data_IF_024892934563
#
_entry.id   IF_024892934563
#
_cell.length_a   1.000
_cell.length_b   1.000
_cell.length_c   1.000
_cell.angle_alpha   90.00
_cell.angle_beta   90.00
_cell.angle_gamma   90.00
#
_symmetry.space_group_name_H-M   'P 1'
#
loop_
_entity.id
_entity.type
_entity.pdbx_description
1 polymer ?
#
# COMPACT_ATOMS: atom_id res chain seq x y z
N UNK A 1 24.34 42.84 42.57
CA UNK A 1 24.37 41.66 44.06
C UNK A 1 23.18 42.13 44.96
N UNK A 2 22.00 41.45 44.75
CA UNK A 2 22.33 39.79 44.97
C UNK A 2 20.97 39.27 44.15
N UNK A 3 20.76 38.14 43.11
CA UNK A 3 19.58 37.92 42.55
C UNK A 3 19.34 36.50 43.61
N UNK A 4 17.92 36.46 43.99
CA UNK A 4 17.95 35.15 44.84
C UNK A 4 17.42 34.08 43.24
N UNK A 5 17.59 32.86 43.95
CA UNK A 5 17.37 32.05 42.61
C UNK A 5 16.82 31.07 43.76
N UNK A 6 15.67 30.83 43.68
CA UNK A 6 15.01 29.57 44.27
C UNK A 6 14.70 28.73 43.58
N UNK A 7 15.30 27.33 44.36
CA UNK A 7 15.75 25.82 44.08
C UNK A 7 14.15 25.22 44.02
N UNK A 8 13.54 24.46 42.15
CA UNK A 8 12.66 24.16 42.30
C UNK A 8 13.27 22.35 42.65
N UNK A 9 13.08 21.65 43.59
CA UNK A 9 13.44 20.05 43.11
C UNK A 9 12.01 18.94 43.08
N UNK A 10 12.56 18.38 41.79
CA UNK A 10 11.38 17.77 41.39
C UNK A 10 12.03 16.19 40.46
N UNK A 11 13.34 16.07 40.62
CA UNK A 11 14.04 14.97 40.18
C UNK A 11 13.65 13.54 40.97
N UNK A 12 12.50 13.00 39.91
CA UNK A 12 12.54 11.84 39.84
C UNK A 12 13.25 11.00 38.98
N UNK A 13 13.84 9.36 39.04
CA UNK A 13 14.39 8.90 37.48
C UNK A 13 13.38 8.40 36.72
N UNK A 14 13.47 9.40 35.24
CA UNK A 14 12.71 9.43 34.36
C UNK A 14 13.02 8.22 33.56
N UNK A 15 12.42 6.92 33.58
CA UNK A 15 12.12 6.10 32.81
C UNK A 15 12.96 6.83 31.36
N UNK A 16 14.35 6.41 30.43
CA UNK A 16 13.75 6.69 29.10
C UNK A 16 12.72 6.66 28.36
N UNK A 17 12.52 7.49 27.57
CA UNK A 17 10.85 7.50 26.47
C UNK A 17 11.54 7.11 25.26
N UNK A 18 11.42 6.30 24.53
CA UNK A 18 11.88 6.15 23.31
C UNK A 18 11.53 7.44 22.41
N UNK A 19 12.55 7.67 21.61
CA UNK A 19 12.14 9.20 20.84
C UNK A 19 11.06 8.60 19.75
N UNK A 20 10.12 7.30 20.02
CA UNK A 20 8.49 7.41 19.23
C UNK A 20 7.89 7.65 20.69
N UNK A 21 6.67 8.43 20.55
CA UNK A 21 5.60 8.75 21.71
C UNK A 21 4.65 7.84 21.77
N UNK A 22 5.50 6.66 21.44
CA UNK A 22 4.47 5.13 22.10
C UNK A 22 4.64 5.10 23.14
N UNK A 23 3.60 4.65 23.81
CA UNK A 23 3.43 3.74 25.05
C UNK A 23 4.67 2.46 25.44
N UNK A 24 5.09 2.54 26.73
CA UNK A 24 5.70 1.14 26.59
C UNK A 24 5.44 -0.59 26.36
N UNK A 25 4.04 -0.55 26.46
CA UNK A 25 3.32 -1.53 26.13
C UNK A 25 2.96 -1.98 24.87
N UNK A 26 2.59 -0.70 23.96
CA UNK A 26 2.74 -1.08 22.49
C UNK A 26 4.37 -0.79 22.22
N UNK A 27 5.15 -0.08 22.46
CA UNK A 27 6.66 -0.31 22.37
C UNK A 27 7.45 -1.98 22.23
N UNK A 28 6.80 -2.67 23.55
CA UNK A 28 7.07 -4.22 23.73
C UNK A 28 6.71 -4.89 22.98
N UNK A 29 5.31 -4.46 22.73
CA UNK A 29 4.44 -5.57 21.63
C UNK A 29 5.22 -5.56 20.18
N UNK A 30 5.40 -4.00 19.72
CA UNK A 30 6.08 -4.24 18.03
C UNK A 30 7.54 -4.28 18.13
N UNK A 31 8.11 -4.61 19.25
CA UNK A 31 9.52 -4.59 19.20
C UNK A 31 10.11 -6.14 19.21
N UNK A 32 9.02 -6.82 20.22
CA UNK A 32 8.83 -8.29 19.83
C UNK A 32 8.20 -8.93 18.40
N UNK A 33 7.62 -8.03 17.65
CA UNK A 33 7.36 -8.70 16.16
C UNK A 33 8.22 -7.80 15.39
N UNK A 34 8.93 -7.31 15.55
CA UNK A 34 9.96 -6.49 14.39
C UNK A 34 11.10 -7.61 14.58
N UNK A 35 11.28 -7.87 16.16
CA UNK A 35 12.67 -8.97 16.09
C UNK A 35 12.44 -10.16 15.06
N UNK A 36 11.32 -10.81 15.13
CA UNK A 36 11.02 -11.71 14.56
C UNK A 36 11.10 -11.11 12.67
N UNK A 37 10.76 -10.17 12.42
CA UNK A 37 11.13 -9.73 10.82
C UNK A 37 12.69 -9.84 10.54
N UNK A 38 13.22 -8.50 11.25
CA UNK A 38 14.90 -8.45 11.51
C UNK A 38 15.58 -9.81 11.05
N UNK A 39 14.84 -10.68 11.71
CA UNK A 39 15.87 -12.12 11.71
C UNK A 39 15.74 -12.88 10.48
N UNK A 40 14.72 -12.84 9.92
CA UNK A 40 14.28 -12.83 8.46
C UNK A 40 15.44 -12.59 7.27
N UNK A 41 16.48 -11.78 7.72
CA UNK A 41 17.44 -10.71 6.44
C UNK A 41 18.68 -10.98 7.32
N UNK A 42 19.87 -10.99 6.52
CA UNK A 42 21.38 -11.02 7.15
C UNK A 42 21.50 -9.87 7.56
N UNK A 43 20.73 -8.29 6.83
CA UNK A 43 21.18 -7.26 7.05
C UNK A 43 19.91 -6.55 7.57
N UNK A 44 19.76 -5.84 8.96
CA UNK A 44 18.92 -5.24 9.70
C UNK A 44 18.05 -3.91 8.63
N UNK A 45 18.28 -3.65 7.86
CA UNK A 45 18.39 -2.52 7.30
C UNK A 45 16.81 -3.27 6.18
N UNK A 46 17.20 -4.13 5.85
CA UNK A 46 15.74 -5.09 4.36
C UNK A 46 15.08 -5.62 5.30
N UNK A 47 14.99 -5.44 6.44
CA UNK A 47 13.64 -5.40 7.09
C UNK A 47 12.90 -4.07 7.12
N UNK A 48 13.37 -3.28 6.58
CA UNK A 48 12.72 -1.81 6.43
C UNK A 48 11.03 -1.87 6.19
N UNK A 49 11.17 -2.39 4.59
CA UNK A 49 9.68 -2.68 4.30
C UNK A 49 8.36 -2.98 4.93
N UNK A 50 9.19 -4.28 5.70
CA UNK A 50 7.39 -5.37 6.29
C UNK A 50 7.58 -4.68 7.42
N UNK A 51 8.65 -3.81 8.57
CA UNK A 51 8.64 -2.89 9.26
C UNK A 51 7.76 -1.94 9.23
N UNK A 52 7.64 -1.09 7.93
CA UNK A 52 6.86 -0.68 8.07
C UNK A 52 5.40 -0.89 7.51
N UNK A 53 4.89 -2.10 7.02
CA UNK A 53 3.66 -2.78 6.87
C UNK A 53 3.21 -3.02 8.96
N UNK A 54 4.37 -3.39 9.40
CA UNK A 54 4.31 -3.55 10.45
C UNK A 54 3.75 -2.20 11.61
N UNK A 55 4.05 -1.08 11.14
CA UNK A 55 3.49 -0.16 12.00
C UNK A 55 2.17 0.22 11.48
N UNK A 56 2.16 0.37 10.10
CA UNK A 56 0.86 0.33 9.43
C UNK A 56 -0.69 -0.41 9.97
N UNK A 57 -0.22 -1.95 10.17
CA UNK A 57 -1.19 -3.12 10.79
C UNK A 57 -1.37 -1.94 12.32
N UNK A 58 -0.66 -1.56 13.18
CA UNK A 58 -0.53 -0.85 14.45
C UNK A 58 -1.48 0.19 14.12
N UNK A 59 -0.47 1.30 13.88
CA UNK A 59 -1.97 3.09 13.30
C UNK A 59 -2.71 2.84 12.76
N UNK A 60 -3.16 1.97 11.74
CA UNK A 60 -3.72 2.45 10.28
C UNK A 60 -3.18 3.18 9.17
N UNK A 61 -1.55 3.43 9.23
CA UNK A 61 -0.91 4.05 9.02
C UNK A 61 0.70 4.66 9.19
N UNK A 62 1.82 4.93 8.32
CA UNK A 62 3.38 4.96 8.68
C UNK A 62 3.34 6.34 9.32
N UNK A 63 2.67 6.59 11.23
CA UNK A 63 3.01 7.28 11.67
C UNK A 63 4.04 7.69 11.76
N UNK A 64 4.41 9.21 12.41
CA UNK A 64 5.81 9.48 12.69
C UNK A 64 6.42 8.82 14.00
N UNK A 65 5.60 8.43 14.81
CA UNK A 65 6.44 7.21 16.04
C UNK A 65 6.41 6.18 15.32
N UNK A 66 5.92 5.51 14.33
CA UNK A 66 6.16 4.52 13.57
C UNK A 66 7.38 4.53 12.61
N UNK A 67 7.94 5.93 12.30
CA UNK A 67 9.26 6.00 11.66
C UNK A 67 10.27 6.46 12.63
N UNK A 68 10.25 6.50 13.73
CA UNK A 68 10.49 6.59 14.64
C UNK A 68 11.16 5.40 15.11
N UNK A 69 9.90 3.98 15.67
CA UNK A 69 10.43 3.29 15.82
C UNK A 69 11.16 2.43 14.71
N UNK A 70 11.25 2.23 14.01
CA UNK A 70 11.77 1.74 12.95
C UNK A 70 13.23 2.08 12.74
N UNK A 71 13.55 3.26 12.45
CA UNK A 71 14.59 3.98 12.96
C UNK A 71 15.45 3.93 14.14
N UNK A 72 15.08 3.32 15.19
CA UNK A 72 15.95 2.45 16.18
C UNK A 72 15.88 1.39 15.99
N UNK A 73 14.92 0.36 15.73
CA UNK A 73 15.01 -0.73 15.40
C UNK A 73 15.88 -1.12 14.75
N UNK A 74 16.32 -0.59 13.85
CA UNK A 74 16.91 -1.14 12.28
C UNK A 74 18.18 -0.14 12.65
N UNK A 75 18.76 0.68 13.39
CA UNK A 75 19.67 1.80 13.32
C UNK A 75 19.94 2.40 12.07
N UNK A 76 18.90 3.15 12.12
CA UNK A 76 18.76 4.34 10.64
C UNK A 76 18.19 5.50 11.10
N UNK A 77 18.16 6.25 10.29
CA UNK A 77 17.85 7.87 10.47
C UNK A 77 16.41 7.82 10.28
N UNK A 78 15.73 8.76 10.50
CA UNK A 78 14.24 8.82 10.53
C UNK A 78 14.18 9.47 9.14
N UNK A 79 15.33 9.98 8.84
CA UNK A 79 15.04 10.67 7.09
C UNK A 79 15.14 9.34 5.89
N UNK A 80 16.08 8.40 6.35
CA UNK A 80 15.85 7.59 5.47
C UNK A 80 14.92 6.67 5.67
N UNK A 81 14.18 6.19 6.67
CA UNK A 81 12.61 6.01 6.72
C UNK A 81 11.61 6.51 6.43
N UNK A 82 12.18 8.13 6.14
CA UNK A 82 10.79 8.62 5.58
C UNK A 82 10.92 8.83 4.04
N UNK A 83 12.51 8.40 3.72
CA UNK A 83 12.89 8.65 2.02
C UNK A 83 12.07 7.17 1.56
N UNK A 84 11.85 6.12 2.19
CA UNK A 84 11.32 4.96 1.70
C UNK A 84 9.85 4.79 2.16
N UNK A 85 9.14 5.36 3.26
CA UNK A 85 7.88 5.48 3.18
C UNK A 85 7.19 6.40 1.68
N UNK A 86 8.52 7.42 1.45
CA UNK A 86 7.53 8.31 0.46
C UNK A 86 7.45 7.77 -0.78
N UNK A 87 8.27 6.63 -0.92
CA UNK A 87 8.70 6.19 -2.45
C UNK A 87 7.55 5.34 -2.55
N UNK A 88 7.14 4.42 -1.70
CA UNK A 88 6.63 3.36 -1.88
C UNK A 88 5.31 3.42 -1.74
N UNK A 89 3.77 3.40 -2.78
CA UNK A 89 2.46 4.46 -2.61
C UNK A 89 1.90 3.35 -2.10
N UNK A 90 2.78 1.98 -1.36
CA UNK A 90 1.42 0.84 -0.72
C UNK A 90 1.93 1.66 0.99
N UNK A 91 2.55 2.57 1.29
CA UNK A 91 2.71 3.01 2.87
C UNK A 91 2.02 4.06 2.50
N UNK A 92 0.47 3.97 3.45
CA UNK A 92 0.25 4.99 4.56
C UNK A 92 0.80 5.92 4.93
N UNK A 93 0.58 7.33 4.41
CA UNK A 93 1.55 8.36 5.20
C UNK A 93 0.54 9.43 5.84
N UNK A 94 -0.93 9.05 5.58
CA UNK A 94 -1.74 9.60 6.34
C UNK A 94 -2.87 8.18 6.73
N UNK A 95 -3.81 8.68 7.86
CA UNK A 95 -4.85 7.70 8.31
C UNK A 95 -5.52 7.61 6.88
N UNK A 96 -5.66 6.20 6.85
CA UNK A 96 -6.40 4.86 5.97
C UNK A 96 -7.79 5.19 6.35
N UNK A 97 -8.60 4.80 6.09
CA UNK A 97 -9.82 3.67 6.17
C UNK A 97 -10.12 2.42 6.28
N UNK A 98 -10.54 1.83 7.34
CA UNK A 98 -11.03 0.50 7.61
C UNK A 98 -10.69 0.01 5.57
N UNK A 99 -11.09 0.29 5.03
CA UNK A 99 -10.50 -0.15 3.85
C UNK A 99 -9.84 0.40 2.43
N UNK A 100 -9.06 0.14 1.88
CA UNK A 100 -8.39 1.13 0.83
C UNK A 100 -9.15 0.32 -0.40
N UNK A 101 -9.45 1.16 -1.52
CA UNK A 101 -10.61 0.59 -2.26
C UNK A 101 -9.65 1.09 -3.46
N UNK A 102 -9.11 0.75 -4.30
CA UNK A 102 -8.05 0.92 -5.56
C UNK A 102 -8.68 0.56 -6.79
N UNK A 103 -9.25 1.34 -8.06
CA UNK A 103 -9.59 0.93 -9.48
C UNK A 103 -8.50 1.35 -10.06
N UNK A 104 -8.52 -0.07 -10.81
CA UNK A 104 -6.94 0.15 -12.08
C UNK A 104 -7.62 1.05 -12.99
N UNK A 105 -7.08 1.69 -13.38
CA UNK A 105 -7.12 3.02 -13.92
C UNK A 105 -6.00 3.09 -15.61
N UNK A 106 -5.28 1.86 -15.39
CA UNK A 106 -4.02 1.97 -16.68
C UNK A 106 -5.16 1.31 -17.86
N UNK A 107 -4.34 1.58 -18.65
CA UNK A 107 -4.93 1.27 -20.27
C UNK A 107 -5.76 0.52 -20.24
N UNK A 108 -5.83 -0.73 -20.12
CA UNK A 108 -6.89 -1.84 -20.59
C UNK A 108 -7.74 -1.83 -19.68
N UNK A 109 -7.46 -1.59 -18.11
CA UNK A 109 -8.90 -1.25 -17.40
C UNK A 109 -9.89 0.16 -17.80
N UNK A 110 -8.85 0.90 -18.38
CA UNK A 110 -9.47 2.26 -18.70
C UNK A 110 -10.49 2.07 -19.90
N UNK A 111 -10.01 1.41 -20.82
CA UNK A 111 -10.57 0.70 -22.08
C UNK A 111 -12.01 0.18 -21.93
N UNK A 112 -12.06 -0.66 -20.88
CA UNK A 112 -12.76 -1.50 -20.07
C UNK A 112 -13.86 -0.63 -19.34
N UNK A 113 -13.74 0.50 -18.90
CA UNK A 113 -14.47 0.98 -17.85
C UNK A 113 -14.01 1.69 -16.78
N UNK A 114 -12.77 0.96 -16.04
CA UNK A 114 -11.89 1.40 -15.24
C UNK A 114 -12.32 3.07 -14.41
N UNK A 115 -11.86 3.90 -15.61
CA UNK A 115 -12.11 5.27 -15.48
C UNK A 115 -13.69 5.71 -14.98
N UNK A 116 -14.49 5.06 -15.66
CA UNK A 116 -16.02 4.98 -15.17
C UNK A 116 -16.45 4.81 -13.82
N UNK A 117 -15.63 3.42 -13.54
CA UNK A 117 -16.18 3.13 -12.05
C UNK A 117 -15.44 3.98 -10.93
N UNK A 118 -13.86 4.62 -11.52
CA UNK A 118 -13.46 5.43 -10.09
C UNK A 118 -14.72 6.47 -10.10
N UNK A 119 -14.73 7.54 -11.16
CA UNK A 119 -15.65 8.33 -11.16
C UNK A 119 -16.74 8.12 -10.24
N UNK A 120 -18.05 6.81 -10.91
CA UNK A 120 -18.79 7.15 -10.11
C UNK A 120 -18.59 6.47 -8.59
N UNK A 121 -17.57 6.09 -8.00
CA UNK A 121 -17.29 5.64 -6.45
C UNK A 121 -16.59 7.09 -5.73
N UNK A 122 -16.19 7.83 -6.79
CA UNK A 122 -15.78 8.92 -6.28
C UNK A 122 -17.04 9.88 -5.84
N UNK A 123 -18.04 10.23 -6.88
CA UNK A 123 -19.27 10.70 -6.72
C UNK A 123 -19.92 10.04 -5.51
N UNK A 124 -20.19 8.79 -5.59
CA UNK A 124 -20.73 7.96 -4.64
C UNK A 124 -20.35 8.20 -3.41
N UNK A 125 -19.10 8.19 -2.92
CA UNK A 125 -18.41 8.18 -1.73
C UNK A 125 -18.35 9.95 -1.04
N UNK A 126 -18.44 11.24 -2.01
CA UNK A 126 -18.24 12.05 -2.05
C UNK A 126 -16.17 12.32 -1.54
N UNK A 127 -15.77 11.49 -2.28
CA UNK A 127 -14.10 11.56 -1.84
C UNK A 127 -13.57 11.38 -3.26
N UNK A 128 -12.28 12.12 -3.50
CA UNK A 128 -11.42 11.98 -4.49
C UNK A 128 -10.26 11.00 -4.41
N UNK A 129 -9.10 10.69 -5.03
CA UNK A 129 -8.24 10.36 -5.11
C UNK A 129 -7.42 10.16 -3.63
N UNK A 130 -7.01 9.28 -2.95
CA UNK A 130 -6.18 8.92 -1.68
C UNK A 130 -7.21 9.48 -0.35
N UNK A 131 -8.87 9.87 -1.04
CA UNK A 131 -9.53 10.56 0.21
C UNK A 131 -9.93 10.00 1.07
N UNK A 132 -10.43 10.30 1.82
CA UNK A 132 -11.15 8.87 2.85
C UNK A 132 -12.36 9.47 3.06
N UNK A 133 -13.68 8.55 3.52
CA UNK A 133 -14.89 9.02 3.82
C UNK A 133 -15.05 9.77 5.50
N UNK A 134 -16.03 10.37 5.46
CA UNK A 134 -16.25 11.16 6.57
C UNK A 134 -16.05 10.06 8.14
N UNK A 135 -16.86 8.64 7.58
CA UNK A 135 -16.99 7.83 8.68
C UNK A 135 -15.80 7.26 8.90
N UNK A 136 -14.67 7.05 8.06
CA UNK A 136 -13.37 6.66 8.02
C UNK A 136 -13.56 5.26 7.96
N UNK A 137 -14.14 4.66 6.43
CA UNK A 137 -14.53 3.41 6.29
C UNK A 137 -13.62 3.20 5.01
N UNK A 138 -14.01 4.18 4.03
CA UNK A 138 -12.83 3.39 2.56
C UNK A 138 -12.54 4.72 2.55
N UNK A 139 -11.16 4.13 2.13
CA UNK A 139 -10.19 5.55 1.31
C UNK A 139 -10.37 5.09 -0.06
N UNK A 140 -10.35 5.91 -1.03
CA UNK A 140 -10.73 5.58 -2.64
C UNK A 140 -9.04 5.77 -3.22
N UNK A 141 -8.75 5.18 -4.04
CA UNK A 141 -7.41 5.53 -5.20
C UNK A 141 -7.70 4.67 -6.51
N UNK A 142 -7.34 5.81 -7.52
CA UNK A 142 -6.18 5.66 -8.51
C UNK A 142 -5.52 4.90 -8.70
N UNK A 143 -5.34 3.31 -8.98
CA UNK A 143 -4.24 2.48 -8.76
C UNK A 143 -3.95 2.55 -10.60
N UNK A 144 -2.59 2.20 -10.41
CA UNK A 144 -1.99 1.58 -11.66
C UNK A 144 -2.51 0.12 -11.94
N UNK A 145 -1.34 -0.49 -12.84
CA UNK A 145 -1.78 -1.55 -12.92
C UNK A 145 -1.57 -2.88 -11.88
N UNK A 146 -2.69 -3.58 -11.88
CA UNK A 146 -2.32 -4.58 -10.71
C UNK A 146 -2.15 -6.20 -11.69
N UNK A 147 -1.28 -5.95 -12.95
CA UNK A 147 -1.66 -7.13 -13.42
C UNK A 147 -2.69 -8.17 -13.72
N UNK A 148 -3.98 -8.21 -13.91
CA UNK A 148 -4.70 -8.73 -13.75
C UNK A 148 -5.58 -8.45 -15.08
N UNK A 149 -5.04 -8.23 -15.89
CA UNK A 149 -5.39 -7.75 -17.60
C UNK A 149 -6.42 -8.72 -18.24
N UNK A 150 -6.33 -10.12 -17.84
CA UNK A 150 -7.17 -10.75 -18.30
C UNK A 150 -8.86 -11.12 -17.61
N UNK A 151 -9.13 -10.26 -16.62
CA UNK A 151 -9.83 -9.99 -15.77
C UNK A 151 -10.64 -8.58 -16.01
N UNK A 152 -9.95 -7.43 -16.57
CA UNK A 152 -10.24 -6.36 -17.12
C UNK A 152 -11.86 -5.67 -16.77
N UNK A 153 -12.46 -5.03 -16.36
CA UNK A 153 -12.08 -3.50 -15.42
C UNK A 153 -11.81 -4.76 -13.44
N UNK A 154 -10.77 -4.10 -13.15
CA UNK A 154 -10.48 -4.86 -11.70
C UNK A 154 -10.17 -3.35 -10.72
N UNK A 155 -10.62 -3.60 -9.89
CA UNK A 155 -10.87 -2.88 -8.72
C UNK A 155 -10.23 -4.19 -7.16
N UNK A 156 -9.63 -3.28 -6.22
CA UNK A 156 -8.96 -4.08 -5.20
C UNK A 156 -9.30 -3.57 -4.10
N UNK A 157 -9.60 -4.54 -2.79
CA UNK A 157 -9.83 -3.91 -1.58
C UNK A 157 -9.06 -4.32 -0.90
N UNK A 158 -8.31 -3.71 -0.01
CA UNK A 158 -6.97 -4.23 0.84
C UNK A 158 -6.58 -5.62 0.51
N UNK A 159 -5.90 -5.52 -1.03
CA UNK A 159 -5.36 -6.15 -1.51
C UNK A 159 -6.00 -7.61 -2.37
N UNK A 160 -6.99 -7.57 -1.89
CA UNK A 160 -7.95 -8.77 -2.58
C UNK A 160 -8.61 -8.09 -3.53
N UNK A 161 -8.57 -9.17 -4.99
CA UNK A 161 -8.85 -8.74 -6.49
C UNK A 161 -10.37 -9.15 -6.43
N UNK A 162 -11.19 -7.65 -6.68
CA UNK A 162 -12.59 -7.86 -7.45
C UNK A 162 -12.73 -7.31 -9.24
N UNK A 163 -12.64 -8.57 -9.43
CA UNK A 163 -12.78 -8.77 -11.04
C UNK A 163 -14.07 -8.13 -11.80
N UNK A 164 -14.03 -7.86 -12.92
CA UNK A 164 -14.99 -7.75 -14.03
C UNK A 164 -16.03 -6.99 -13.46
N UNK A 165 -15.22 -5.71 -12.70
CA UNK A 165 -16.30 -4.83 -12.17
C UNK A 165 -17.33 -4.12 -13.27
N UNK A 166 -18.16 -3.43 -12.50
CA UNK A 166 -18.92 -2.18 -13.34
C UNK A 166 -19.22 -1.40 -12.47
N UNK A 167 -19.61 -0.03 -12.35
CA UNK A 167 -19.82 1.01 -11.82
C UNK A 167 -20.84 0.21 -10.70
N UNK A 168 -22.09 -0.42 -11.10
CA UNK A 168 -22.90 -0.80 -10.29
C UNK A 168 -22.24 -2.17 -9.22
N UNK A 169 -21.58 -2.74 -9.88
CA UNK A 169 -21.00 -3.27 -8.83
C UNK A 169 -19.88 -3.12 -7.90
N UNK A 170 -19.36 -1.92 -8.29
CA UNK A 170 -18.18 -1.39 -7.08
C UNK A 170 -19.05 -0.76 -6.11
N UNK A 171 -20.04 0.00 -6.45
CA UNK A 171 -21.13 0.50 -5.62
C UNK A 171 -21.54 -0.43 -4.88
N UNK A 172 -22.22 -1.53 -4.81
CA UNK A 172 -22.54 -2.50 -4.04
C UNK A 172 -21.34 -2.86 -3.33
N UNK A 173 -20.52 -3.84 -3.67
CA UNK A 173 -19.12 -3.64 -2.73
C UNK A 173 -18.96 -2.73 -1.96
N UNK A 174 -18.63 -1.65 -1.75
CA UNK A 174 -18.73 -0.55 -1.23
C UNK A 174 -19.41 -0.47 -0.04
N UNK A 175 -20.87 -0.31 -0.50
CA UNK A 175 -21.87 -0.13 0.00
C UNK A 175 -22.00 -1.27 1.39
N UNK A 176 -21.44 -2.54 0.98
CA UNK A 176 -22.05 -3.39 1.90
C UNK A 176 -20.62 -3.75 2.69
N UNK A 177 -19.28 -3.21 1.83
CA UNK A 177 -18.41 -2.85 3.07
C UNK A 177 -18.39 -1.94 4.37
N UNK A 178 -19.27 -0.90 3.83
CA UNK A 178 -19.56 0.53 5.09
C UNK A 178 -20.59 0.14 5.60
N UNK A 179 -21.35 -1.22 5.67
CA UNK A 179 -22.55 -1.89 5.93
C UNK A 179 -21.97 -2.58 7.55
N UNK A 180 -20.33 -2.65 7.02
CA UNK A 180 -20.10 -3.89 7.66
C UNK A 180 -20.53 -5.41 7.75
N UNK A 181 -20.64 -5.94 6.18
CA UNK A 181 -20.89 -6.82 5.69
C UNK A 181 -19.48 -7.46 5.16
N UNK A 182 -19.20 -9.00 5.91
CA UNK A 182 -18.56 -9.91 4.81
C UNK A 182 -18.45 -10.13 3.67
N UNK A 183 -17.94 -9.27 2.70
CA UNK A 183 -17.74 -9.08 1.38
C UNK A 183 -16.81 -10.22 1.26
N UNK A 184 -17.10 -11.49 -0.03
CA UNK A 184 -16.04 -12.44 -0.68
C UNK A 184 -15.53 -11.37 -2.24
N UNK A 185 -13.93 -11.37 -2.09
CA UNK A 185 -13.07 -10.96 -3.41
C UNK A 185 -13.63 -12.20 -4.35
N UNK A 186 -13.67 -12.06 -5.55
CA UNK A 186 -13.76 -12.72 -6.98
C UNK A 186 -12.61 -13.64 -6.94
N UNK A 187 -11.02 -13.19 -6.30
CA UNK A 187 -10.06 -14.31 -5.90
C UNK A 187 -9.50 -13.69 -4.93
N UNK A 188 -9.34 -14.79 -3.99
CA UNK A 188 -8.83 -15.04 -2.81
C UNK A 188 -9.88 -15.35 -1.75
N UNK A 189 -9.30 -14.81 -0.43
CA UNK A 189 -10.23 -15.06 0.45
C UNK A 189 -11.47 -15.51 0.78
N UNK A 190 -12.26 -15.93 2.03
CA UNK A 190 -13.79 -15.79 2.05
C UNK A 190 -14.30 -14.83 2.42
N UNK A 191 -13.36 -13.92 2.47
CA UNK A 191 -14.02 -12.23 3.29
C UNK A 191 -12.69 -11.14 2.82
N UNK A 192 -12.95 -10.31 2.61
CA UNK A 192 -11.84 -9.06 3.01
C UNK A 192 -11.58 -8.62 4.38
N UNK A 193 -10.53 -8.44 4.93
CA UNK A 193 -10.05 -8.02 6.04
C UNK A 193 -9.72 -6.65 5.99
N UNK A 194 -9.48 -5.80 7.41
CA UNK A 194 -9.12 -4.64 7.45
C UNK A 194 -7.96 -4.44 7.09
N UNK A 195 -8.01 -2.98 7.02
CA UNK A 195 -6.28 -2.52 6.58
C UNK A 195 -5.19 -2.75 7.07
N UNK A 196 -5.80 -2.81 8.43
CA UNK A 196 -4.37 -2.93 9.73
C UNK A 196 -4.38 -4.24 9.66
N UNK A 197 -5.56 -5.53 9.66
CA UNK A 197 -5.26 -6.80 9.38
C UNK A 197 -4.35 -7.33 8.11
N UNK A 198 -4.56 -6.57 6.88
CA UNK A 198 -3.65 -6.82 5.75
C UNK A 198 -2.26 -6.62 5.52
N UNK A 199 -2.05 -5.38 6.31
CA UNK A 199 -0.90 -4.93 6.72
C UNK A 199 -0.32 -5.52 7.55
N UNK A 200 -0.89 -6.27 8.55
CA UNK A 200 -0.24 -7.39 9.20
C UNK A 200 0.31 -8.51 8.79
N UNK A 201 -0.43 -9.03 7.94
CA UNK A 201 -0.21 -10.08 6.96
C UNK A 201 1.05 -9.58 5.89
N UNK A 202 1.08 -8.74 5.23
CA UNK A 202 2.06 -8.12 4.71
C UNK A 202 3.26 -7.77 4.89
N UNK A 203 3.16 -7.55 6.72
CA UNK A 203 4.64 -7.47 7.62
C UNK A 203 5.40 -9.01 7.51
N UNK A 204 4.31 -10.21 7.17
CA UNK A 204 4.90 -11.62 7.39
C UNK A 204 4.19 -11.98 8.62
N UNK A 205 3.28 -11.84 8.85
CA UNK A 205 2.45 -12.59 9.80
C UNK A 205 1.05 -13.16 9.09
N UNK A 206 1.24 -14.64 9.03
CA UNK A 206 -0.08 -14.89 8.33
C UNK A 206 -1.30 -15.11 8.99
N UNK A 207 -2.05 -15.16 8.73
CA UNK A 207 -3.84 -14.78 8.73
C UNK A 207 -4.08 -16.54 8.83
N UNK A 208 -3.69 -17.43 8.05
CA UNK A 208 -3.64 -18.71 7.54
C UNK A 208 -4.87 -18.75 6.28
N UNK A 209 -4.62 -17.49 5.41
CA UNK A 209 -5.74 -18.35 4.56
C UNK A 209 -5.08 -17.42 3.20
N UNK A 210 -3.60 -18.17 3.14
CA UNK A 210 -3.25 -17.82 1.67
C UNK A 210 -3.53 -18.66 0.59
N UNK A 211 -4.04 -19.88 1.32
CA UNK A 211 -4.61 -21.15 0.55
C UNK A 211 -5.83 -21.27 -0.07
N UNK A 212 -6.68 -20.27 0.24
CA UNK A 212 -7.76 -19.77 0.28
C UNK A 212 -8.37 -19.15 -1.60
N UNK A 213 -9.61 -19.80 -1.91
CA UNK A 213 -9.47 -18.95 -3.26
C UNK A 213 -9.40 -19.75 -4.46
N UNK A 214 -9.72 -19.55 -5.50
CA UNK A 214 -9.30 -20.07 -6.81
C UNK A 214 -8.23 -19.15 -7.49
N UNK A 215 -6.98 -20.55 -7.91
CA UNK A 215 -6.15 -19.84 -8.61
C UNK A 215 -5.83 -19.51 -9.66
N UNK A 216 -5.82 -19.73 -10.63
CA UNK A 216 -5.46 -19.65 -12.29
C UNK A 216 -7.12 -19.81 -12.81
N UNK A 217 -7.90 -18.67 -13.18
CA UNK A 217 -9.20 -18.65 -13.16
C UNK A 217 -9.41 -19.36 -15.11
N UNK A 218 -10.34 -19.01 -15.39
CA UNK A 218 -10.61 -19.17 -17.03
C UNK A 218 -10.23 -18.53 -18.39
N UNK A 219 -10.35 -17.23 -18.18
CA UNK A 219 -9.47 -16.13 -19.08
C UNK A 219 -8.05 -16.51 -18.87
N UNK A 220 -7.35 -16.60 -17.79
CA UNK A 220 -5.78 -16.90 -17.61
C UNK A 220 -5.51 -18.48 -18.30
N UNK A 221 -6.04 -19.27 -17.95
CA UNK A 221 -5.87 -20.46 -18.88
C UNK A 221 -6.22 -20.53 -20.48
N UNK A 222 -7.02 -19.71 -20.72
CA UNK A 222 -7.42 -19.69 -22.16
C UNK A 222 -6.64 -19.72 -23.43
N UNK A 223 -5.23 -19.37 -23.09
CA UNK A 223 -4.27 -19.72 -24.00
C UNK A 223 -4.23 -20.96 -23.72
N UNK A 224 -3.76 -21.52 -22.87
CA UNK A 224 -2.77 -22.42 -22.42
C UNK A 224 -4.00 -24.43 -23.01
N UNK A 225 -5.35 -23.88 -22.82
CA UNK A 225 -6.35 -24.60 -23.76
C UNK A 225 -6.31 -24.39 -25.29
N UNK A 226 -6.31 -23.40 -25.65
CA UNK A 226 -6.36 -22.98 -27.08
C UNK A 226 -4.73 -24.04 -27.50
N UNK A 227 -4.10 -23.85 -26.85
CA UNK A 227 -2.68 -24.34 -27.22
C UNK A 227 -3.12 -26.13 -26.98
N UNK A 228 -3.21 -26.90 -26.13
CA UNK A 228 -3.29 -27.96 -26.31
C UNK A 228 -4.51 -28.76 -27.35
N UNK A 229 -5.89 -27.33 -27.40
CA UNK A 229 -6.55 -28.07 -28.50
C UNK A 229 -6.05 -28.39 -29.67
N UNK A 230 -4.77 -27.32 -30.38
CA UNK A 230 -4.61 -27.37 -31.43
C UNK A 230 -3.13 -27.96 -31.83
N UNK A 231 -2.77 -28.90 -30.34
CA UNK A 231 -1.47 -29.22 -30.42
C UNK A 231 -0.33 -28.09 -30.53
N UNK A 232 -0.16 -27.09 -30.52
CA UNK A 232 0.68 -26.22 -30.61
C UNK A 232 2.02 -26.23 -29.41
N UNK A 233 3.23 -26.54 -30.02
CA UNK A 233 4.50 -26.28 -28.80
C UNK A 233 5.04 -25.18 -29.71
N UNK A 234 5.68 -25.10 -28.22
CA UNK A 234 6.85 -23.62 -28.38
C UNK A 234 7.80 -23.55 -29.29
N UNK A 235 7.86 -23.05 -29.75
CA UNK A 235 8.94 -23.02 -30.85
C UNK A 235 10.54 -24.40 -30.70
N UNK A 236 11.41 -24.61 -30.61
CA UNK A 236 12.45 -25.09 -29.48
C UNK A 236 13.63 -24.01 -30.04
N UNK A 237 13.86 -23.47 -28.67
CA UNK A 237 15.40 -22.97 -28.60
C UNK A 237 16.38 -23.51 -28.98
N UNK A 238 17.80 -22.68 -29.24
CA UNK A 238 18.85 -23.52 -29.88
C UNK A 238 19.55 -24.90 -28.60
N UNK A 239 18.59 -24.94 -27.49
CA UNK A 239 19.18 -25.82 -26.74
C UNK A 239 18.36 -26.96 -26.56
N UNK A 240 17.40 -27.09 -27.59
CA UNK A 240 16.26 -28.12 -27.23
C UNK A 240 16.27 -29.43 -28.60
N UNK A 241 17.66 -29.77 -28.42
CA UNK A 241 18.13 -31.06 -28.62
C UNK A 241 18.13 -32.05 -27.41
N UNK A 242 16.18 -32.89 -27.65
CA UNK A 242 16.78 -34.27 -27.68
C UNK A 242 16.92 -34.66 -25.97
N UNK A 243 16.25 -34.06 -24.98
CA UNK A 243 15.57 -34.74 -24.16
C UNK A 243 14.43 -34.30 -23.04
N UNK A 244 13.10 -35.42 -22.94
CA UNK A 244 12.24 -35.67 -22.25
C UNK A 244 12.08 -33.94 -21.52
N UNK A 245 10.96 -32.82 -21.86
CA UNK A 245 10.84 -31.52 -21.70
C UNK A 245 9.01 -32.36 -20.82
N UNK A 246 9.30 -32.48 -19.85
CA UNK A 246 8.24 -32.40 -18.84
C UNK A 246 7.79 -30.87 -18.89
N UNK A 247 6.46 -30.46 -18.76
CA UNK A 247 5.90 -29.36 -18.52
C UNK A 247 6.12 -29.05 -17.34
N UNK A 248 6.79 -28.02 -17.23
CA UNK A 248 6.96 -27.45 -15.60
C UNK A 248 6.04 -26.55 -15.14
N UNK A 249 5.27 -27.57 -14.25
CA UNK A 249 4.57 -26.73 -12.81
C UNK A 249 4.41 -25.14 -12.74
N UNK A 250 3.41 -24.47 -13.09
CA UNK A 250 3.19 -23.17 -12.71
C UNK A 250 3.81 -22.60 -11.46
N UNK A 251 5.46 -23.03 -11.03
CA UNK A 251 6.07 -21.65 -10.25
C UNK A 251 6.09 -21.02 -10.59
N UNK A 252 6.08 -19.50 -9.55
CA UNK A 252 6.65 -18.32 -9.97
C UNK A 252 7.89 -17.87 -10.56
N UNK A 253 7.95 -17.29 -11.78
CA UNK A 253 9.61 -16.40 -12.24
C UNK A 253 9.40 -15.04 -11.89
N UNK A 254 10.13 -14.32 -11.71
CA UNK A 254 10.56 -13.12 -11.41
C UNK A 254 11.05 -12.87 -13.03
N UNK A 255 10.89 -11.66 -14.16
CA UNK A 255 11.78 -11.55 -15.10
C UNK A 255 11.23 -9.85 -15.29
N UNK A 256 12.63 -9.40 -15.24
CA UNK A 256 12.98 -8.01 -15.56
C UNK A 256 12.65 -7.41 -17.00
N UNK A 257 12.32 -5.98 -16.99
CA UNK A 257 11.82 -5.04 -18.05
C UNK A 257 12.77 -4.64 -19.17
N UNK A 258 12.21 -4.41 -19.96
CA UNK A 258 12.83 -3.46 -21.25
C UNK A 258 11.77 -2.34 -21.99
N UNK A 259 12.27 -0.91 -22.78
CA UNK A 259 11.65 -0.35 -22.98
C UNK A 259 10.73 -0.20 -23.96
N UNK A 260 9.92 0.47 -24.47
CA UNK A 260 8.88 0.88 -25.27
C UNK A 260 9.08 3.00 -25.57
N UNK A 261 9.21 3.39 -25.97
CA UNK A 261 9.41 4.17 -26.63
C UNK A 261 8.10 4.65 -27.57
N UNK A 262 6.87 5.26 -26.40
CA UNK A 262 5.90 6.01 -27.75
C UNK A 262 6.15 7.31 -27.39
N UNK A 263 6.05 8.15 -28.27
CA UNK A 263 5.58 9.59 -27.98
C UNK A 263 4.34 9.84 -28.33
N UNK A 264 3.60 10.76 -27.35
CA UNK A 264 2.91 11.36 -27.20
C UNK A 264 2.09 12.18 -25.71
N UNK A 265 2.59 13.37 -25.56
CA UNK A 265 2.44 13.50 -24.25
C UNK A 265 1.22 13.23 -23.71
N UNK A 266 0.86 12.41 -22.83
CA UNK A 266 -0.05 11.87 -21.76
C UNK A 266 0.11 13.38 -20.79
N UNK A 267 -1.35 14.47 -20.76
CA UNK A 267 -1.20 14.92 -19.87
C UNK A 267 -1.53 14.15 -18.61
N UNK A 268 -0.77 14.19 -17.59
CA UNK A 268 -0.49 13.54 -16.82
C UNK A 268 -1.70 14.16 -15.92
N UNK A 269 -2.72 13.40 -15.32
CA UNK A 269 -3.61 13.88 -14.03
C UNK A 269 -2.66 14.09 -12.93
N UNK A 270 -3.57 15.05 -12.35
CA UNK A 270 -2.23 15.63 -11.24
C UNK A 270 -2.19 14.44 -10.19
N UNK A 271 -0.47 15.15 -9.66
CA UNK A 271 -0.07 14.10 -9.43
C UNK A 271 -0.57 13.90 -7.69
N UNK A 272 -1.08 13.02 -7.43
CA UNK A 272 -1.94 12.86 -6.02
C UNK A 272 -0.95 12.10 -5.33
N UNK A 273 0.58 11.96 -4.75
CA UNK A 273 0.75 11.27 -3.69
C UNK A 273 0.32 11.25 -2.65
N UNK A 274 0.11 10.36 -1.69
CA UNK A 274 -0.10 10.04 -0.24
C UNK A 274 0.82 11.18 0.58
N UNK A 275 1.83 12.05 -0.35
CA UNK A 275 2.27 12.89 0.20
C UNK A 275 1.86 14.56 0.77
N UNK A 276 1.04 14.52 -0.60
CA UNK A 276 0.81 16.00 -0.80
C UNK A 276 -0.58 16.28 -0.17
N UNK A 277 -1.03 15.05 0.34
CA UNK A 277 -2.66 15.33 0.88
C UNK A 277 -2.77 15.65 2.16
N UNK A 278 -3.70 16.97 2.14
CA UNK A 278 -3.95 17.88 3.21
C UNK A 278 -4.96 17.42 4.27
N UNK A 279 -4.91 17.41 5.51
CA UNK A 279 -5.88 17.33 6.29
C UNK A 279 -7.34 16.96 6.31
N UNK A 280 -8.14 16.40 6.25
CA UNK A 280 -9.83 16.04 5.82
C UNK A 280 -10.70 16.34 6.86
N UNK A 281 -9.97 15.48 7.79
CA UNK A 281 -10.97 15.03 9.06
C UNK A 281 -9.96 15.47 10.78
N UNK A 282 -10.39 15.66 11.66
CA UNK A 282 -9.62 15.37 12.93
C UNK A 282 -9.20 13.91 13.09
N UNK A 283 -9.36 12.63 12.31
CA UNK A 283 -8.40 11.47 12.50
C UNK A 283 -7.31 11.85 11.90
N UNK A 284 -7.06 12.95 11.15
CA UNK A 284 -6.30 12.81 9.51
C UNK A 284 -4.95 13.80 10.54
N UNK A 285 -5.07 13.92 11.61
CA UNK A 285 -4.42 14.96 12.88
C UNK A 285 -3.57 13.83 13.36
N UNK A 286 -2.55 13.71 13.98
CA UNK A 286 -1.48 13.31 14.70
C UNK A 286 -1.86 13.79 16.16
N UNK A 287 -1.96 12.69 17.51
CA UNK A 287 -2.70 12.72 18.33
C UNK A 287 -1.18 13.57 19.13
N UNK A 288 -0.04 13.33 18.68
CA UNK A 288 0.84 14.36 19.51
C UNK A 288 1.54 15.29 18.52
N UNK A 289 1.13 15.90 17.46
CA UNK A 289 1.81 16.63 16.31
C UNK A 289 1.01 17.91 16.19
N UNK A 290 1.41 19.53 16.71
CA UNK A 290 1.25 20.70 15.91
C UNK A 290 1.08 20.53 14.78
N UNK A 291 0.17 21.14 14.01
CA UNK A 291 0.13 21.09 12.65
C UNK A 291 1.36 21.73 11.72
N UNK A 292 1.94 21.12 10.67
CA UNK A 292 3.15 20.92 9.88
C UNK A 292 3.19 22.28 9.38
N UNK A 293 3.70 23.53 9.59
CA UNK A 293 3.54 24.74 8.53
C UNK A 293 4.13 24.00 7.32
N UNK A 294 3.40 24.67 6.48
CA UNK A 294 4.12 23.92 4.80
C UNK A 294 5.35 24.76 4.87
N UNK A 295 6.48 23.93 4.42
CA UNK A 295 7.79 24.48 4.50
C UNK A 295 7.73 25.28 2.96
N UNK A 296 7.99 26.67 2.78
CA UNK A 296 8.02 27.49 2.10
C UNK A 296 9.20 27.04 1.14
N UNK A 297 9.09 26.48 -0.24
CA UNK A 297 9.43 26.25 -1.31
C UNK A 297 10.39 27.69 -1.20
N UNK A 298 11.82 27.64 -1.85
CA UNK A 298 12.39 28.56 -1.55
C UNK A 298 12.05 29.37 -3.09
N UNK A 299 11.78 31.04 -3.52
CA UNK A 299 11.26 31.34 -4.96
C UNK A 299 12.72 31.44 -5.84
N UNK A 300 13.04 30.63 -7.02
CA UNK A 300 14.32 30.48 -7.69
C UNK A 300 13.82 31.98 -8.43
N UNK A 301 13.65 33.35 -8.11
CA UNK A 301 13.60 34.21 -9.56
C UNK A 301 14.15 35.32 -9.18
N UNK A 302 15.63 35.61 -9.56
CA UNK A 302 16.19 37.15 -9.67
C UNK A 302 17.56 36.86 -10.19
N UNK A 303 17.55 36.94 -11.25
CA UNK A 303 19.19 37.31 -12.11
C UNK A 303 19.25 37.45 -13.56
N UNK A 304 18.63 38.12 -13.88
CA UNK A 304 18.57 39.45 -14.96
C UNK A 304 19.81 40.71 -14.62
N UNK A 305 20.48 40.86 -15.63
CA UNK A 305 21.35 42.11 -16.19
C UNK A 305 22.56 42.16 -14.96
N UNK A 306 23.97 41.79 -15.59
CA UNK A 306 25.09 43.10 -15.91
C UNK A 306 26.03 42.10 -16.17
#
# INVERSE_FOLDING_TARGET
MTTETTTDASGGPGRPRSRSGYDAEKVARLAADAALIVARYPQPRSALLPMLHLVQSEDGYVSRDGIRFCAEQLDLTAAEVSAVATFYTQYKRHPNGTYTVGVCTNTLCAIMGGDEIFDELSEHLGVGHDETTDDGAVTLERVECNAACDYAPVMMVNWEFFDNQTPGSATDVVDRLRAGEQVAPTRGAASVCSFKQMSRVLAGFTDGRADEGVGAGEPTLAGLRLARENGWTAPGGPTDTAEGAQAPDGGPSTGTTGPADAQGEPEAGEEQSSAEREPTTDADVDPGGKPGTPEAKPDASKGTDA
#
